data_IF_527296842911
#
_entry.id   IF_527296842911
#
_cell.length_a   1.000
_cell.length_b   1.000
_cell.length_c   1.000
_cell.angle_alpha   90.00
_cell.angle_beta   90.00
_cell.angle_gamma   90.00
#
_symmetry.space_group_name_H-M   'P 1'
#
loop_
_entity.id
_entity.type
_entity.pdbx_description
1 polymer ?
#
# COMPACT_ATOMS: atom_id res chain seq x y z
N UNK A 1 22.96 -21.29 -11.37
CA UNK A 1 22.29 -19.84 -11.60
C UNK A 1 21.08 -19.79 -12.03
N UNK A 2 20.17 -19.72 -10.92
CA UNK A 2 18.70 -19.09 -11.57
C UNK A 2 18.24 -18.66 -9.87
N UNK A 3 19.10 -17.26 -10.29
CA UNK A 3 18.70 -16.06 -9.38
C UNK A 3 17.03 -15.53 -10.52
N UNK A 4 15.92 -16.47 -10.14
CA UNK A 4 14.80 -16.39 -10.45
C UNK A 4 14.71 -14.78 -9.94
N UNK A 5 14.86 -13.67 -11.29
CA UNK A 5 14.48 -12.83 -11.06
C UNK A 5 13.01 -12.90 -11.11
N UNK A 6 11.91 -12.18 -9.67
CA UNK A 6 10.82 -12.22 -9.53
C UNK A 6 10.04 -11.04 -10.57
N UNK A 7 9.77 -12.00 -11.84
CA UNK A 7 8.99 -11.18 -12.83
C UNK A 7 7.49 -11.63 -12.72
N UNK A 8 6.27 -10.47 -13.39
CA UNK A 8 5.17 -10.74 -13.39
C UNK A 8 4.74 -11.78 -14.20
N UNK A 9 5.20 -12.33 -14.87
CA UNK A 9 5.08 -13.46 -15.91
C UNK A 9 4.89 -14.68 -14.60
N UNK A 10 6.39 -14.52 -13.72
CA UNK A 10 6.15 -15.85 -12.84
C UNK A 10 5.69 -15.77 -11.98
N UNK A 11 5.17 -14.62 -11.19
CA UNK A 11 4.70 -14.47 -10.38
C UNK A 11 2.82 -14.50 -10.72
N UNK A 12 2.28 -14.27 -12.22
CA UNK A 12 0.90 -14.44 -12.76
C UNK A 12 0.63 -16.04 -12.70
N UNK A 13 2.11 -17.12 -13.14
CA UNK A 13 1.50 -18.43 -12.85
C UNK A 13 1.44 -18.89 -12.20
N UNK A 14 2.32 -18.75 -11.36
CA UNK A 14 2.12 -19.39 -9.78
C UNK A 14 0.89 -18.89 -9.37
N UNK A 15 0.67 -17.54 -9.40
CA UNK A 15 -0.48 -17.07 -8.49
C UNK A 15 -2.39 -17.92 -9.36
N UNK A 16 -2.01 -17.85 -10.65
CA UNK A 16 -2.65 -18.15 -11.73
C UNK A 16 -2.97 -20.04 -11.18
N UNK A 17 -1.69 -20.83 -10.85
CA UNK A 17 -1.43 -22.11 -10.47
C UNK A 17 -2.02 -22.64 -9.11
N UNK A 18 -1.97 -21.52 -7.63
CA UNK A 18 -2.54 -21.91 -6.48
C UNK A 18 -2.86 -20.17 -6.37
N UNK A 19 -4.47 -19.78 -6.51
CA UNK A 19 -4.81 -18.20 -6.54
C UNK A 19 -4.99 -17.99 -5.03
N UNK A 20 -5.24 -18.89 -3.95
CA UNK A 20 -4.97 -18.61 -2.52
C UNK A 20 -3.59 -18.63 -2.14
N UNK A 21 -2.88 -18.18 -2.54
CA UNK A 21 -1.37 -18.02 -2.21
C UNK A 21 -1.47 -16.15 -1.84
N UNK A 22 -0.67 -15.82 -0.86
CA UNK A 22 -0.27 -14.81 -0.39
C UNK A 22 0.34 -13.85 -1.24
N UNK A 23 0.68 -14.69 -1.89
CA UNK A 23 1.50 -13.84 -3.49
C UNK A 23 0.72 -13.33 -4.06
N UNK A 24 -0.82 -12.74 -4.22
CA UNK A 24 -1.87 -11.57 -4.29
C UNK A 24 -0.90 -10.41 -4.07
N UNK A 25 -0.66 -10.38 -2.77
CA UNK A 25 -0.11 -8.67 -2.63
C UNK A 25 1.10 -8.35 -3.30
N UNK A 26 2.31 -9.15 -3.56
CA UNK A 26 3.49 -9.01 -4.27
C UNK A 26 2.54 -8.64 -5.91
N UNK A 27 2.09 -9.45 -6.23
CA UNK A 27 1.95 -9.13 -7.68
C UNK A 27 0.70 -8.17 -7.88
N UNK A 28 0.00 -7.87 -6.75
CA UNK A 28 -0.77 -6.51 -7.35
C UNK A 28 0.56 -5.52 -6.70
N UNK A 29 1.11 -5.01 -6.08
CA UNK A 29 2.22 -4.66 -5.98
C UNK A 29 3.20 -4.11 -6.97
N UNK A 30 3.19 -5.06 -8.06
CA UNK A 30 4.31 -5.28 -9.10
C UNK A 30 3.52 -4.91 -10.31
N UNK A 31 2.03 -5.08 -10.42
CA UNK A 31 1.20 -4.82 -11.33
C UNK A 31 0.85 -3.20 -11.18
N UNK A 32 1.32 -2.72 -10.22
CA UNK A 32 0.77 -1.31 -9.76
C UNK A 32 2.22 -0.37 -10.19
N UNK A 33 2.94 -0.98 -9.29
CA UNK A 33 4.75 -0.47 -10.50
C UNK A 33 4.52 -0.50 -12.05
N UNK A 34 4.35 -1.40 -12.89
CA UNK A 34 3.87 -1.21 -14.36
C UNK A 34 2.77 -0.35 -14.87
N UNK A 35 2.28 0.26 -14.13
CA UNK A 35 0.88 0.91 -14.10
C UNK A 35 -0.07 0.18 -14.37
N UNK A 36 -0.80 -0.80 -14.11
CA UNK A 36 -1.53 -1.68 -14.18
C UNK A 36 -2.66 -1.67 -13.31
N UNK A 37 -2.99 -0.46 -13.15
CA UNK A 37 -3.78 -0.07 -11.94
C UNK A 37 -5.05 -1.06 -11.29
N UNK A 38 -6.20 -1.22 -12.54
CA UNK A 38 -6.93 -1.92 -12.61
C UNK A 38 -7.10 -3.30 -12.41
N UNK A 39 -5.95 -3.89 -12.45
CA UNK A 39 -5.57 -5.49 -12.52
C UNK A 39 -5.17 -5.82 -11.38
N UNK A 40 -4.17 -4.64 -10.40
CA UNK A 40 -3.89 -4.63 -9.59
C UNK A 40 -4.64 -4.42 -8.59
N UNK A 41 -5.65 -3.91 -8.34
CA UNK A 41 -6.72 -3.69 -7.75
C UNK A 41 -7.68 -4.73 -7.89
N UNK A 42 -8.19 -5.75 -8.75
CA UNK A 42 -8.92 -6.48 -8.86
C UNK A 42 -8.39 -7.78 -8.18
N UNK A 43 -6.84 -7.79 -8.26
CA UNK A 43 -6.12 -9.24 -7.82
C UNK A 43 -5.72 -8.67 -6.37
N UNK A 44 -5.72 -7.62 -5.78
CA UNK A 44 -5.59 -7.37 -4.04
C UNK A 44 -7.18 -7.06 -3.85
N UNK A 45 -8.12 -7.01 -4.15
CA UNK A 45 -9.51 -7.12 -3.93
C UNK A 45 -10.06 -8.67 -3.61
N UNK A 46 -9.43 -9.43 -4.75
CA UNK A 46 -10.16 -10.87 -4.19
C UNK A 46 -8.72 -11.49 -3.40
N UNK A 47 -7.77 -11.23 -3.43
CA UNK A 47 -6.82 -11.62 -2.36
C UNK A 47 -7.07 -11.23 -1.07
N UNK A 48 -7.54 -10.17 -0.35
CA UNK A 48 -8.19 -9.47 0.86
C UNK A 48 -9.34 -10.16 1.16
N UNK A 49 -10.25 -10.29 0.18
CA UNK A 49 -11.39 -11.03 0.72
C UNK A 49 -11.11 -12.28 1.00
N UNK A 50 -10.10 -13.40 0.17
CA UNK A 50 -9.39 -14.45 0.79
C UNK A 50 -8.92 -14.77 2.10
N UNK A 51 -7.98 -13.88 2.11
CA UNK A 51 -7.04 -13.41 3.68
C UNK A 51 -7.54 -11.94 4.13
N UNK A 52 -8.31 -11.88 4.92
CA UNK A 52 -9.03 -10.30 5.27
C UNK A 52 -8.30 -10.07 6.51
N UNK A 53 -7.54 -11.28 6.80
CA UNK A 53 -6.34 -10.63 7.91
C UNK A 53 -5.48 -10.22 7.98
N UNK A 54 -4.43 -10.66 6.46
CA UNK A 54 -3.10 -10.08 5.48
C UNK A 54 -3.05 -9.16 6.32
N UNK A 55 -2.11 -8.36 6.27
CA UNK A 55 -2.13 -6.83 6.92
C UNK A 55 -1.20 -6.45 5.70
N UNK A 56 -0.53 -7.10 5.08
CA UNK A 56 0.22 -6.34 4.12
C UNK A 56 -0.59 -6.76 2.70
N UNK A 57 -1.64 -7.81 2.41
CA UNK A 57 -2.09 -7.65 1.24
C UNK A 57 -3.60 -6.13 1.25
N UNK A 58 -4.03 -5.86 2.80
CA UNK A 58 -4.61 -4.66 2.89
C UNK A 58 -3.81 -3.18 2.63
N UNK A 59 -2.83 -3.44 2.79
CA UNK A 59 -1.90 -2.00 2.77
C UNK A 59 -1.49 -2.19 1.18
N UNK A 60 -1.56 -3.07 0.04
CA UNK A 60 -1.14 -3.22 -1.43
C UNK A 60 -2.69 -2.39 -1.53
N UNK A 61 -3.78 -3.10 -1.12
CA UNK A 61 -5.14 -2.66 -1.54
C UNK A 61 -5.32 -1.48 -1.34
N UNK A 62 -5.35 -0.90 -0.34
CA UNK A 62 -5.17 0.87 -0.33
C UNK A 62 -4.34 1.28 -1.03
N UNK A 63 -3.03 1.03 -1.18
CA UNK A 63 -2.34 1.58 -2.13
C UNK A 63 -3.07 1.81 -4.01
N UNK A 64 -3.50 0.20 -4.14
CA UNK A 64 -4.10 0.34 -5.19
C UNK A 64 -5.34 1.32 -5.51
N UNK A 65 -6.45 1.04 -4.56
CA UNK A 65 -7.36 2.57 -4.58
C UNK A 65 -7.00 3.59 -4.53
N UNK A 66 -5.86 4.29 -3.73
CA UNK A 66 -5.48 5.43 -3.62
C UNK A 66 -5.02 5.68 -5.46
N UNK A 67 -4.21 4.89 -5.81
CA UNK A 67 -3.74 5.04 -6.85
C UNK A 67 -5.08 4.98 -8.22
N UNK A 68 -5.97 4.61 -7.90
CA UNK A 68 -7.28 4.38 -8.97
C UNK A 68 -8.21 5.70 -8.54
N UNK A 69 -7.80 6.87 -7.99
CA UNK A 69 -8.69 7.74 -7.11
C UNK A 69 -9.55 7.49 -6.13
N UNK A 70 -9.32 6.38 -5.78
CA UNK A 70 -10.56 5.70 -4.64
C UNK A 70 -10.05 5.91 -3.18
N UNK A 71 -9.90 7.34 -3.28
CA UNK A 71 -9.32 7.68 -1.35
C UNK A 71 -9.89 7.00 -0.31
N UNK A 72 -11.36 7.05 -0.72
CA UNK A 72 -12.43 6.68 0.75
C UNK A 72 -12.21 5.06 0.87
N UNK A 73 -12.34 4.65 -0.34
CA UNK A 73 -11.92 2.72 -0.17
C UNK A 73 -9.99 2.41 0.35
N UNK A 74 -9.75 3.80 0.04
CA UNK A 74 -8.12 3.50 0.44
C UNK A 74 -7.97 3.85 2.08
N UNK A 75 -8.87 4.65 2.09
CA UNK A 75 -8.86 4.98 3.56
C UNK A 75 -9.23 3.97 4.82
N UNK A 76 -10.40 3.38 3.84
CA UNK A 76 -11.22 2.41 4.88
C UNK A 76 -9.93 1.27 5.25
N UNK A 77 -9.63 0.56 4.43
CA UNK A 77 -8.68 -0.39 4.18
C UNK A 77 -7.09 -0.13 5.17
N UNK A 78 -6.95 1.26 4.89
CA UNK A 78 -5.62 1.13 5.71
C UNK A 78 -5.79 1.50 7.62
N UNK A 79 -7.02 2.33 7.50
CA UNK A 79 -7.32 2.12 9.02
C UNK A 79 -7.60 1.05 9.87
N UNK A 80 -8.49 0.13 8.98
CA UNK A 80 -8.53 -1.43 9.32
C UNK A 80 -6.68 -1.89 9.84
N UNK A 81 -6.57 -1.63 9.18
CA UNK A 81 -4.64 -1.94 8.98
C UNK A 81 -4.05 -1.61 10.50
N UNK A 82 -4.36 -0.03 10.74
CA UNK A 82 -3.87 0.81 11.80
C UNK A 82 -4.60 0.40 13.41
N UNK A 83 -5.38 -0.09 13.11
CA UNK A 83 -6.67 -0.44 14.21
C UNK A 83 -5.40 -1.69 14.66
N UNK A 84 -4.76 -2.65 13.74
CA UNK A 84 -4.26 -4.05 14.15
C UNK A 84 -3.30 -3.46 14.45
N UNK A 85 -2.14 -2.53 14.16
CA UNK A 85 -0.78 -2.41 13.85
C UNK A 85 -0.83 -0.69 13.65
N UNK A 86 -1.22 -0.36 15.07
CA UNK A 86 -1.50 1.16 15.18
C UNK A 86 0.46 2.37 14.72
N UNK A 87 1.29 1.31 14.99
CA UNK A 87 2.59 1.93 14.67
C UNK A 87 3.19 1.27 13.48
N UNK A 88 2.57 0.74 12.52
CA UNK A 88 2.98 0.13 10.91
C UNK A 88 3.44 1.89 9.90
N UNK A 89 4.43 1.49 9.99
CA UNK A 89 4.82 2.82 9.35
C UNK A 89 5.13 3.01 8.38
N UNK A 90 4.80 2.20 6.77
CA UNK A 90 3.94 1.67 5.99
C UNK A 90 2.34 2.25 5.86
N UNK A 91 1.70 2.11 7.04
CA UNK A 91 0.00 1.54 6.56
C UNK A 91 0.06 3.60 7.25
N UNK A 92 0.76 4.13 8.30
CA UNK A 92 0.83 5.77 8.23
C UNK A 92 1.11 6.64 7.22
N UNK A 93 2.33 6.37 6.68
CA UNK A 93 2.72 6.98 5.60
C UNK A 93 1.33 7.17 4.36
N UNK A 94 1.11 5.94 3.86
CA UNK A 94 -0.11 5.77 2.87
C UNK A 94 -1.23 6.55 3.86
N UNK A 95 -1.98 6.33 5.20
CA UNK A 95 -2.98 7.22 6.01
C UNK A 95 -2.42 8.63 5.32
N UNK A 96 -1.10 9.14 5.67
CA UNK A 96 -1.14 10.42 5.49
C UNK A 96 -1.36 11.22 4.15
N UNK A 97 -0.80 10.05 3.04
CA UNK A 97 -0.95 10.08 1.62
C UNK A 97 -2.15 10.71 0.85
N UNK A 98 -3.32 9.68 1.42
CA UNK A 98 -4.52 9.59 1.46
C UNK A 98 -5.44 10.82 1.84
N UNK A 99 -4.35 11.18 3.01
CA UNK A 99 -5.95 12.37 3.56
C UNK A 99 -5.13 13.44 2.82
N UNK A 100 -4.19 13.65 2.79
CA UNK A 100 -4.18 14.75 1.83
C UNK A 100 -4.33 14.85 0.26
N UNK A 101 -4.80 13.59 -0.23
CA UNK A 101 -5.40 13.31 -1.49
C UNK A 101 -7.24 13.89 -1.34
N UNK A 102 -7.46 13.23 -0.26
CA UNK A 102 -9.00 14.04 0.32
C UNK A 102 -9.26 15.14 0.90
N UNK A 103 -8.25 16.03 0.84
CA UNK A 103 -8.23 17.41 1.15
C UNK A 103 -8.48 17.49 2.99
N UNK A 104 -8.15 16.65 3.85
CA UNK A 104 -7.94 16.35 5.00
C UNK A 104 -6.17 16.94 5.52
N UNK A 105 -5.73 18.17 5.35
CA UNK A 105 -4.21 18.20 5.47
C UNK A 105 -3.91 18.07 6.94
N UNK A 106 -5.42 18.86 7.88
CA UNK A 106 -4.55 18.89 9.38
C UNK A 106 -4.22 17.01 9.90
N UNK A 107 -5.42 16.00 9.31
CA UNK A 107 -5.05 14.60 9.72
C UNK A 107 -3.57 14.31 9.34
N UNK A 108 -3.77 14.88 7.84
CA UNK A 108 -2.30 14.41 7.34
C UNK A 108 -0.76 14.77 7.65
N UNK A 109 -0.90 16.05 8.65
CA UNK A 109 0.13 16.50 9.19
C UNK A 109 0.29 16.09 10.75
N UNK A 110 -0.74 15.61 11.51
CA UNK A 110 -0.86 14.55 12.70
C UNK A 110 -0.31 13.65 12.53
N UNK A 111 -0.86 12.72 11.75
CA UNK A 111 -0.27 11.23 11.26
C UNK A 111 1.19 11.54 10.97
N UNK A 112 1.56 12.51 10.00
CA UNK A 112 3.10 12.72 9.88
C UNK A 112 4.02 13.00 10.42
N UNK A 113 3.66 13.69 11.73
CA UNK A 113 4.11 14.17 13.17
C UNK A 113 4.36 12.91 13.87
N UNK A 114 3.30 12.18 13.93
CA UNK A 114 3.40 10.63 14.90
C UNK A 114 4.17 9.77 14.25
N UNK A 115 4.31 9.63 12.83
CA UNK A 115 5.63 8.89 12.26
C UNK A 115 6.28 9.34 12.41
N UNK A 116 6.86 10.90 12.13
CA UNK A 116 8.67 11.43 12.83
C UNK A 116 8.60 11.03 13.81
N UNK A 117 7.83 11.31 15.01
CA UNK A 117 8.43 10.94 16.45
C UNK A 117 8.65 9.37 16.70
N UNK A 118 7.61 8.57 16.27
CA UNK A 118 8.06 6.95 16.18
C UNK A 118 9.64 6.27 15.59
N UNK A 119 9.37 6.57 14.14
CA UNK A 119 10.64 6.61 13.30
C UNK A 119 11.58 7.90 12.52
N UNK A 120 11.91 8.06 13.41
CA UNK A 120 13.16 9.57 13.53
C UNK A 120 13.92 9.51 12.50
N UNK A 121 14.77 8.60 12.60
CA UNK A 121 15.77 7.83 11.26
C UNK A 121 15.49 7.18 10.42
N UNK A 122 14.37 7.11 9.75
CA UNK A 122 13.70 6.26 8.23
C UNK A 122 14.47 6.99 7.34
N UNK A 123 15.06 7.06 6.66
CA UNK A 123 15.75 7.32 5.37
C UNK A 123 14.53 7.30 4.53
N UNK A 124 13.38 6.47 4.65
CA UNK A 124 12.56 6.47 3.88
C UNK A 124 11.50 7.28 3.22
N UNK A 125 11.25 8.30 4.97
CA UNK A 125 10.51 8.93 5.16
C UNK A 125 10.61 10.49 4.97
N UNK A 126 12.40 10.60 5.23
CA UNK A 126 12.58 12.01 4.55
C UNK A 126 12.55 12.37 3.52
N UNK A 127 12.59 11.09 2.10
CA UNK A 127 12.57 11.78 0.64
C UNK A 127 10.98 12.77 0.37
N UNK A 128 10.46 12.72 1.19
CA UNK A 128 9.37 13.90 0.27
C UNK A 128 8.95 15.02 0.75
N UNK A 129 10.41 15.62 1.61
CA UNK A 129 10.93 17.10 1.24
C UNK A 129 11.75 17.09 0.45
N UNK A 130 11.38 17.63 -0.49
CA UNK A 130 11.53 19.34 -0.90
C UNK A 130 10.88 19.43 -2.36
N UNK A 131 9.86 19.73 -2.69
CA UNK A 131 9.59 21.30 -3.58
C UNK A 131 8.56 21.73 -2.85
N UNK A 132 8.34 22.62 -2.06
CA UNK A 132 7.44 23.99 -1.78
C UNK A 132 8.18 24.81 -1.72
N UNK A 133 8.52 26.18 -1.74
CA UNK A 133 9.43 27.13 -1.51
C UNK A 133 10.42 27.83 -2.32
N UNK A 134 10.82 28.00 -2.89
CA UNK A 134 11.87 29.28 -3.42
C UNK A 134 11.34 29.78 -5.08
#
# INVERSE_FOLDING_TARGET
MALSLVNEESLLKLYNEDPTTLLFARLAALLLGNGKRTKATTIAETGVQQYPDYVTGRIVLAQCYSEADNYTGAYTHITEVLKKEPQNAKALALLSEISEKMGNMEEAEKVRGCLRQIYPHDPTLEGKKIVSQQ
#
